data_IF_483234197513
#
_entry.id   IF_483234197513
#
_cell.length_a   1.000
_cell.length_b   1.000
_cell.length_c   1.000
_cell.angle_alpha   90.00
_cell.angle_beta   90.00
_cell.angle_gamma   90.00
#
_symmetry.space_group_name_H-M   'P 1'
#
loop_
_entity.id
_entity.type
_entity.pdbx_description
1 polymer ?
#
# COMPACT_ATOMS: atom_id res chain seq x y z
N UNK A 1 -1.06 -28.58 -12.85
CA UNK A 1 -0.20 -28.37 -11.45
C UNK A 1 0.56 -27.33 -11.73
N UNK A 2 0.63 -26.34 -11.18
CA UNK A 2 1.69 -25.78 -11.23
C UNK A 2 2.48 -25.64 -10.10
N UNK A 3 4.01 -25.02 -10.29
CA UNK A 3 4.67 -25.10 -8.90
C UNK A 3 4.91 -23.28 -8.82
N UNK A 4 5.06 -22.39 -7.74
CA UNK A 4 5.30 -21.34 -7.57
C UNK A 4 6.51 -21.20 -6.34
N UNK A 5 7.52 -21.09 -6.73
CA UNK A 5 8.97 -20.78 -6.13
C UNK A 5 9.13 -19.24 -5.83
N UNK A 6 9.83 -18.41 -4.99
CA UNK A 6 10.11 -17.40 -4.70
C UNK A 6 11.30 -17.09 -3.75
N UNK A 7 11.59 -15.96 -3.39
CA UNK A 7 12.50 -15.16 -2.31
C UNK A 7 12.01 -14.08 -1.87
N UNK A 8 12.23 -14.60 -0.63
CA UNK A 8 11.41 -13.69 0.44
C UNK A 8 13.14 -12.65 1.01
N UNK A 9 13.11 -11.33 0.88
CA UNK A 9 14.19 -10.63 0.60
C UNK A 9 13.99 -9.44 1.39
N UNK A 10 14.91 -8.96 3.20
CA UNK A 10 14.63 -7.77 3.75
C UNK A 10 15.86 -6.91 2.85
N UNK A 11 14.80 -5.73 2.30
CA UNK A 11 15.77 -4.44 1.55
C UNK A 11 16.16 -3.59 2.33
N UNK A 12 16.00 -3.41 3.80
CA UNK A 12 16.58 -2.45 4.54
C UNK A 12 17.69 -2.92 5.12
N UNK A 13 18.85 -1.94 4.69
CA UNK A 13 20.51 -1.87 4.40
C UNK A 13 20.86 -3.09 3.74
N UNK A 14 20.35 -3.48 2.74
CA UNK A 14 20.67 -4.30 1.48
C UNK A 14 19.64 -5.59 1.58
N UNK A 15 20.11 -6.03 0.16
CA UNK A 15 19.00 -7.52 -0.25
C UNK A 15 19.41 -8.78 1.03
N UNK A 16 18.79 -9.24 2.07
CA UNK A 16 18.96 -10.29 2.82
C UNK A 16 17.88 -11.23 2.83
N UNK A 17 18.29 -12.44 2.70
CA UNK A 17 17.60 -13.38 2.89
C UNK A 17 16.51 -13.25 3.89
N UNK A 18 15.15 -13.80 4.05
CA UNK A 18 13.80 -13.77 5.15
C UNK A 18 13.79 -14.70 5.40
N UNK A 19 14.58 -14.91 6.65
CA UNK A 19 14.23 -17.05 7.14
C UNK A 19 13.02 -17.28 8.14
N UNK A 20 12.89 -17.76 7.63
CA UNK A 20 11.58 -18.10 8.71
C UNK A 20 9.96 -17.63 8.62
N UNK A 21 10.33 -16.72 7.23
CA UNK A 21 8.83 -16.06 7.34
C UNK A 21 8.05 -16.89 6.68
N UNK A 22 6.56 -16.25 6.88
CA UNK A 22 5.29 -17.47 6.56
C UNK A 22 4.99 -16.49 5.34
N UNK A 23 4.93 -17.10 4.34
CA UNK A 23 4.31 -16.37 2.97
C UNK A 23 3.04 -17.42 2.58
N UNK A 24 2.23 -16.27 2.09
CA UNK A 24 0.76 -17.21 2.30
C UNK A 24 0.38 -16.84 0.25
N UNK A 25 0.30 -17.78 -0.48
CA UNK A 25 -0.19 -17.74 -1.60
C UNK A 25 -1.57 -17.69 -1.77
N UNK A 26 -2.09 -16.53 -2.26
CA UNK A 26 -3.55 -16.40 -2.65
C UNK A 26 -3.98 -17.37 -4.18
N UNK A 27 -4.99 -17.30 -4.49
CA UNK A 27 -5.58 -17.50 -5.60
C UNK A 27 -6.87 -17.04 -5.33
N UNK A 28 -7.49 -16.11 -6.72
CA UNK A 28 -8.51 -15.75 -6.69
C UNK A 28 -9.22 -15.96 -7.40
N UNK A 29 -10.17 -16.88 -8.18
CA UNK A 29 -11.24 -17.20 -9.27
C UNK A 29 -12.75 -17.00 -8.90
N UNK A 30 -13.32 -17.10 -10.00
CA UNK A 30 -14.91 -17.00 -9.73
C UNK A 30 -15.72 -18.21 -8.82
N UNK A 31 -14.53 -19.33 -8.90
CA UNK A 31 -15.12 -20.63 -7.71
C UNK A 31 -14.98 -20.23 -6.38
N UNK A 32 -14.57 -19.36 -6.04
CA UNK A 32 -13.52 -18.46 -4.79
C UNK A 32 -12.46 -18.41 -4.49
N UNK A 33 -11.76 -18.07 -3.28
CA UNK A 33 -10.39 -17.72 -3.00
C UNK A 33 -9.91 -19.29 -2.44
N UNK A 34 -8.42 -19.60 -2.43
CA UNK A 34 -7.87 -20.19 -1.83
C UNK A 34 -6.64 -19.48 -1.04
N UNK A 35 -6.09 -19.93 -0.33
CA UNK A 35 -5.19 -19.49 0.30
C UNK A 35 -3.92 -21.24 0.62
N UNK A 36 -3.18 -21.10 0.46
CA UNK A 36 -1.37 -21.80 1.06
C UNK A 36 -0.53 -21.21 1.62
N UNK A 37 0.01 -21.67 2.91
CA UNK A 37 0.97 -21.18 3.57
C UNK A 37 2.85 -22.51 2.96
N UNK A 38 3.82 -21.75 3.07
CA UNK A 38 5.46 -21.59 2.89
C UNK A 38 6.19 -21.35 3.63
N UNK A 39 7.15 -21.74 4.35
CA UNK A 39 8.24 -21.11 5.20
C UNK A 39 8.97 -20.77 4.10
N UNK A 40 9.47 -19.87 4.41
CA UNK A 40 11.00 -19.04 3.85
C UNK A 40 11.98 -19.80 4.58
N UNK A 41 13.12 -20.77 3.85
CA UNK A 41 14.44 -21.45 4.29
C UNK A 41 15.50 -20.55 4.63
N UNK A 42 16.45 -21.20 4.86
CA UNK A 42 17.51 -20.37 5.12
C UNK A 42 18.51 -19.38 3.88
N UNK A 43 18.08 -19.39 2.57
CA UNK A 43 17.97 -19.13 1.76
C UNK A 43 17.45 -18.12 1.29
N UNK A 44 16.36 -18.16 2.14
CA UNK A 44 14.83 -17.17 2.11
C UNK A 44 14.03 -17.54 0.98
N UNK A 45 13.84 -18.91 0.60
CA UNK A 45 13.32 -19.56 -0.48
C UNK A 45 12.56 -19.93 -0.07
N UNK A 46 10.80 -19.69 -0.30
CA UNK A 46 9.76 -20.61 -0.41
C UNK A 46 8.92 -21.12 -1.65
N UNK A 47 8.45 -22.01 -1.63
CA UNK A 47 8.08 -23.15 -2.51
C UNK A 47 6.51 -23.39 -2.28
N UNK A 48 5.71 -23.08 -3.17
CA UNK A 48 4.08 -23.88 -3.22
C UNK A 48 4.29 -24.98 -4.45
N UNK A 49 3.83 -26.49 -3.94
CA UNK A 49 3.74 -27.24 -4.72
C UNK A 49 2.13 -27.61 -5.29
N UNK A 50 1.79 -28.14 -6.21
CA UNK A 50 0.43 -28.24 -6.89
C UNK A 50 -0.59 -27.43 -6.64
N UNK A 51 -0.52 -26.45 -6.89
CA UNK A 51 -0.45 -25.26 -7.29
C UNK A 51 -2.01 -25.51 -8.75
N UNK A 52 -2.94 -25.36 -8.24
CA UNK A 52 -3.67 -26.20 -9.00
C UNK A 52 -4.12 -24.58 -10.36
N UNK A 53 -4.38 -24.44 -11.37
CA UNK A 53 -4.13 -23.73 -12.98
C UNK A 53 -5.44 -23.66 -13.35
N UNK A 54 -6.26 -22.59 -12.86
CA UNK A 54 -7.70 -22.30 -12.84
C UNK A 54 -7.10 -20.61 -14.02
N UNK A 55 -7.92 -20.86 -15.23
CA UNK A 55 -8.28 -20.12 -16.08
C UNK A 55 -9.29 -18.75 -15.98
N UNK A 56 -8.15 -17.55 -15.36
CA UNK A 56 -8.91 -16.02 -15.13
C UNK A 56 -8.68 -16.22 -13.51
N UNK A 57 -8.11 -17.25 -13.03
CA UNK A 57 -7.50 -16.67 -11.96
C UNK A 57 -6.64 -15.75 -11.56
N UNK A 58 -6.31 -15.02 -10.72
CA UNK A 58 -5.58 -13.71 -10.38
C UNK A 58 -5.06 -15.04 -9.61
N UNK A 59 -3.73 -14.44 -9.07
CA UNK A 59 -2.63 -15.45 -8.47
C UNK A 59 -1.62 -14.23 -7.58
N UNK A 60 -1.25 -14.19 -6.15
CA UNK A 60 -0.33 -12.95 -4.99
C UNK A 60 0.42 -13.72 -4.44
N UNK A 61 1.51 -13.53 -4.09
CA UNK A 61 2.17 -14.06 -2.59
C UNK A 61 2.03 -12.80 -1.87
N UNK A 62 2.10 -13.14 -0.26
CA UNK A 62 2.18 -12.26 0.84
C UNK A 62 2.91 -12.52 1.44
N UNK A 63 3.13 -11.98 2.83
CA UNK A 63 3.79 -11.86 4.39
C UNK A 63 3.46 -11.14 5.46
N UNK A 64 3.12 -11.12 6.45
CA UNK A 64 3.39 -10.04 7.24
C UNK A 64 5.14 -10.23 7.99
N UNK A 65 5.39 -9.09 8.09
CA UNK A 65 6.60 -9.05 8.46
C UNK A 65 6.58 -7.45 9.17
N UNK A 66 7.11 -7.84 10.42
CA UNK A 66 6.62 -6.72 11.59
C UNK A 66 5.22 -5.85 11.67
N UNK A 67 4.54 -6.52 11.61
CA UNK A 67 3.24 -6.21 11.43
C UNK A 67 2.70 -5.37 10.22
N UNK A 68 3.38 -5.10 9.33
CA UNK A 68 3.17 -4.74 7.96
C UNK A 68 2.82 -5.79 6.89
N UNK A 69 1.68 -6.13 6.01
CA UNK A 69 1.44 -7.03 4.76
C UNK A 69 2.27 -5.95 3.45
N UNK A 70 2.80 -7.11 3.48
CA UNK A 70 3.98 -7.43 2.03
C UNK A 70 3.62 -8.29 0.74
N UNK A 71 3.12 -7.42 -0.21
CA UNK A 71 2.65 -8.79 -1.43
C UNK A 71 3.00 -8.13 -2.69
N UNK A 72 3.29 -9.07 -3.42
CA UNK A 72 3.35 -9.03 -4.86
C UNK A 72 2.30 -9.86 -5.72
N UNK A 73 1.87 -9.16 -7.10
CA UNK A 73 0.78 -10.07 -7.75
C UNK A 73 1.79 -11.23 -8.74
N UNK A 74 1.30 -12.17 -9.20
CA UNK A 74 2.69 -13.15 -9.73
C UNK A 74 1.73 -13.53 -11.11
N UNK A 75 2.32 -14.03 -12.26
CA UNK A 75 1.27 -14.87 -13.07
C UNK A 75 2.24 -16.37 -12.95
N UNK A 76 1.39 -17.04 -12.55
CA UNK A 76 2.96 -18.53 -12.27
C UNK A 76 2.37 -19.16 -13.48
N UNK A 77 1.86 -18.83 -14.77
CA UNK A 77 2.32 -19.08 -15.96
C UNK A 77 3.86 -18.63 -16.70
N UNK A 78 4.13 -17.53 -16.53
CA UNK A 78 5.44 -16.38 -16.86
C UNK A 78 6.40 -16.42 -15.88
N UNK A 79 6.33 -17.23 -14.69
CA UNK A 79 7.14 -17.22 -13.81
C UNK A 79 8.96 -17.84 -14.58
N UNK A 80 9.62 -17.50 -14.63
CA UNK A 80 10.29 -16.98 -14.85
C UNK A 80 11.21 -15.53 -14.44
N UNK A 81 11.87 -15.33 -13.74
CA UNK A 81 12.67 -16.18 -12.70
C UNK A 81 11.82 -16.11 -11.71
N UNK A 82 12.34 -16.57 -10.45
CA UNK A 82 11.78 -16.84 -9.29
C UNK A 82 11.44 -15.45 -8.67
N UNK A 83 9.63 -15.50 -7.86
CA UNK A 83 8.93 -14.49 -7.46
C UNK A 83 10.27 -14.00 -5.99
N UNK A 84 10.11 -12.73 -6.57
CA UNK A 84 11.04 -11.82 -5.04
C UNK A 84 9.69 -11.30 -4.59
N UNK A 85 9.90 -11.50 -3.12
CA UNK A 85 9.18 -10.48 -2.26
C UNK A 85 9.73 -10.13 -1.12
N UNK A 86 9.62 -8.94 -1.79
CA UNK A 86 10.10 -8.02 -0.85
C UNK A 86 9.24 -7.32 0.45
N UNK A 87 10.27 -7.24 1.88
CA UNK A 87 9.76 -7.02 2.84
C UNK A 87 10.99 -5.61 3.67
N UNK A 88 10.52 -4.83 4.18
CA UNK A 88 11.13 -4.05 5.08
C UNK A 88 11.37 -3.61 6.61
N UNK A 89 12.12 -3.00 7.22
CA UNK A 89 12.03 -2.73 8.73
C UNK A 89 11.26 -1.49 8.89
N UNK A 90 10.42 -1.60 10.09
CA UNK A 90 9.28 -0.49 10.46
C UNK A 90 10.37 0.56 10.81
N UNK A 91 9.79 1.77 10.96
CA UNK A 91 10.57 3.11 11.60
C UNK A 91 9.35 3.55 11.37
N UNK A 92 9.35 4.71 12.74
CA UNK A 92 8.58 5.84 13.05
C UNK A 92 8.69 7.29 12.96
N UNK A 93 9.97 7.41 11.79
CA UNK A 93 10.59 8.20 11.26
C UNK A 93 9.77 8.73 10.59
N UNK A 94 9.44 10.10 10.27
CA UNK A 94 8.58 10.81 9.15
C UNK A 94 9.70 11.14 8.30
N UNK A 95 10.87 11.13 8.65
CA UNK A 95 11.57 12.02 7.27
C UNK A 95 12.01 10.37 6.37
N UNK A 96 11.45 9.82 6.63
CA UNK A 96 11.62 8.43 5.45
C UNK A 96 10.34 8.63 4.24
N UNK A 97 9.65 9.71 4.49
CA UNK A 97 9.09 10.19 3.30
C UNK A 97 8.75 11.40 2.91
N UNK A 98 8.25 11.98 1.66
CA UNK A 98 7.82 13.27 1.62
C UNK A 98 6.81 13.93 0.51
N UNK A 99 6.42 14.81 0.75
CA UNK A 99 5.52 14.92 0.03
C UNK A 99 6.11 15.78 -1.31
N UNK A 100 6.62 15.08 -2.98
CA UNK A 100 7.10 15.46 -3.75
C UNK A 100 6.25 16.33 -5.02
N UNK A 101 4.38 16.49 -4.99
CA UNK A 101 3.84 16.96 -5.50
C UNK A 101 2.48 17.12 -5.46
N UNK A 102 2.34 18.57 -5.79
CA UNK A 102 1.10 18.99 -5.48
C UNK A 102 0.45 19.92 -6.55
N UNK A 103 -1.17 19.44 -7.02
CA UNK A 103 -1.72 20.04 -8.15
C UNK A 103 -3.12 20.14 -7.02
N UNK A 104 -3.66 21.17 -7.40
CA UNK A 104 -5.13 21.98 -7.25
C UNK A 104 -5.71 21.75 -8.67
N UNK A 105 -6.90 21.51 -8.87
CA UNK A 105 -8.44 21.87 -9.71
C UNK A 105 -9.44 22.50 -8.80
N UNK A 106 -9.64 23.52 -9.52
CA UNK A 106 -11.15 24.62 -8.61
C UNK A 106 -11.83 24.19 -9.97
N UNK A 107 -13.54 24.16 -9.47
CA UNK A 107 -13.91 24.42 -10.85
C UNK A 107 -15.24 24.97 -9.89
N UNK A 108 -16.28 25.33 -10.54
CA UNK A 108 -17.41 25.86 -10.43
C UNK A 108 -18.45 24.97 -10.08
N UNK A 109 -18.91 24.36 -9.04
CA UNK A 109 -20.09 23.38 -8.85
C UNK A 109 -21.47 23.58 -9.47
N UNK A 110 -22.26 23.21 -9.93
CA UNK A 110 -23.30 22.76 -10.35
C UNK A 110 -24.70 23.61 -9.10
N UNK A 111 -24.13 23.76 -8.14
CA UNK A 111 -24.82 24.67 -6.89
C UNK A 111 -24.35 25.64 -6.92
N UNK A 112 -25.21 26.92 -6.43
CA UNK A 112 -25.00 28.02 -6.27
C UNK A 112 -24.03 28.17 -5.04
N UNK A 113 -23.07 29.24 -5.63
CA UNK A 113 -21.88 29.93 -4.92
C UNK A 113 -21.22 28.78 -4.20
N UNK A 114 -21.04 27.84 -5.01
CA UNK A 114 -20.15 26.53 -4.40
C UNK A 114 -18.73 26.22 -5.53
N UNK A 115 -17.49 26.23 -4.98
CA UNK A 115 -16.88 25.49 -5.65
C UNK A 115 -15.96 24.22 -5.55
N UNK A 116 -15.77 23.05 -6.40
CA UNK A 116 -14.95 22.03 -6.09
C UNK A 116 -14.22 21.79 -6.80
N UNK A 117 -13.43 21.42 -5.56
CA UNK A 117 -11.87 21.34 -5.49
C UNK A 117 -11.46 19.77 -5.63
N UNK A 118 -10.66 19.48 -6.40
CA UNK A 118 -9.81 17.78 -6.86
C UNK A 118 -8.25 18.52 -6.32
N UNK A 119 -7.74 17.63 -5.38
CA UNK A 119 -5.97 18.12 -4.68
C UNK A 119 -5.29 16.70 -5.19
N UNK A 120 -4.62 16.64 -5.80
CA UNK A 120 -3.61 15.28 -5.98
C UNK A 120 -2.27 15.58 -6.01
N UNK A 121 -2.19 14.73 -4.17
CA UNK A 121 -0.91 14.96 -3.74
C UNK A 121 -0.18 13.27 -4.17
N UNK A 122 1.33 13.99 -4.59
CA UNK A 122 2.20 12.70 -4.69
C UNK A 122 2.95 12.77 -3.48
N UNK A 123 3.15 11.39 -2.75
CA UNK A 123 3.85 11.30 -1.23
C UNK A 123 4.74 10.07 -1.53
N UNK A 124 6.25 10.13 -1.56
CA UNK A 124 7.31 9.16 -2.03
C UNK A 124 7.91 8.78 -0.90
N UNK A 125 8.30 7.51 -0.26
CA UNK A 125 8.83 6.94 0.65
C UNK A 125 10.34 6.36 -0.38
N UNK A 126 11.28 7.20 -0.49
CA UNK A 126 13.01 6.85 -0.98
C UNK A 126 14.02 6.37 -0.13
N UNK A 127 13.35 5.80 1.08
CA UNK A 127 14.10 5.04 2.28
C UNK A 127 14.01 3.57 1.60
N UNK A 128 14.77 2.72 2.33
CA UNK A 128 14.74 1.74 1.93
C UNK A 128 14.01 0.74 3.76
N UNK A 129 13.16 1.64 4.37
CA UNK A 129 12.43 1.64 5.53
C UNK A 129 10.76 1.89 5.32
N UNK A 130 9.83 0.41 5.89
CA UNK A 130 8.52 1.35 5.90
C UNK A 130 8.60 2.07 6.81
N UNK A 131 7.65 3.53 6.45
CA UNK A 131 7.43 4.06 8.18
C UNK A 131 5.53 3.58 8.26
N UNK A 132 5.72 3.97 9.51
CA UNK A 132 4.82 3.36 10.53
C UNK A 132 4.47 4.51 11.45
N UNK A 133 3.24 5.14 11.56
CA UNK A 133 2.92 6.31 12.57
C UNK A 133 2.42 5.96 13.82
N UNK A 134 2.73 4.16 14.23
CA UNK A 134 2.59 4.45 15.60
C UNK A 134 1.22 4.60 16.15
N UNK A 135 1.27 4.85 17.39
CA UNK A 135 -0.64 4.96 17.96
C UNK A 135 -0.25 6.82 18.45
N UNK A 136 0.94 7.79 17.35
CA UNK A 136 0.96 9.45 18.33
C UNK A 136 -0.32 9.50 17.06
N UNK A 137 -1.45 10.42 17.22
CA UNK A 137 -1.82 10.98 16.08
C UNK A 137 -1.29 12.20 15.55
N UNK A 138 -0.41 12.70 16.09
CA UNK A 138 0.42 13.96 15.13
C UNK A 138 1.59 12.96 14.48
N UNK A 139 1.77 11.78 14.13
CA UNK A 139 2.57 11.43 13.20
C UNK A 139 1.87 10.63 12.09
N UNK A 140 0.50 10.86 12.04
CA UNK A 140 -0.31 10.24 11.20
C UNK A 140 0.21 11.49 9.78
N UNK A 141 -0.27 10.71 8.82
CA UNK A 141 0.02 11.58 7.81
C UNK A 141 -1.37 12.70 7.16
N UNK A 142 -1.19 13.99 7.34
CA UNK A 142 -2.30 14.89 7.71
C UNK A 142 -2.31 15.81 6.43
N UNK A 143 -3.68 15.97 6.16
CA UNK A 143 -4.14 17.04 5.20
C UNK A 143 -4.74 17.95 5.88
N UNK A 144 -4.48 19.24 5.47
CA UNK A 144 -5.13 20.50 6.21
C UNK A 144 -6.58 20.65 5.13
N UNK A 145 -8.01 21.28 5.28
CA UNK A 145 -9.03 21.34 4.44
C UNK A 145 -9.56 23.28 4.41
N UNK A 146 -9.27 23.93 3.69
CA UNK A 146 -10.30 25.10 3.62
C UNK A 146 -11.13 25.13 4.98
N UNK A 147 -11.59 26.22 5.55
CA UNK A 147 -12.68 26.24 6.54
C UNK A 147 -13.93 26.26 5.86
N UNK A 148 -15.00 25.57 6.30
CA UNK A 148 -16.24 25.38 5.96
C UNK A 148 -16.30 24.44 4.40
N UNK A 149 -15.28 23.90 3.98
CA UNK A 149 -15.03 22.74 3.11
C UNK A 149 -15.63 21.17 3.54
N UNK A 150 -16.78 20.88 2.83
CA UNK A 150 -17.33 19.94 2.93
C UNK A 150 -17.52 18.82 1.99
N UNK A 151 -18.27 17.42 2.01
CA UNK A 151 -18.38 16.41 1.21
C UNK A 151 -17.23 15.63 0.97
N UNK A 152 -16.23 15.51 1.51
CA UNK A 152 -14.76 15.13 1.58
C UNK A 152 -14.76 13.95 1.04
N UNK A 153 -14.40 13.47 0.09
CA UNK A 153 -14.06 12.30 -0.68
C UNK A 153 -12.43 12.10 -0.97
N UNK A 154 -12.13 10.74 -0.40
CA UNK A 154 -10.69 10.52 -0.52
C UNK A 154 -10.40 8.91 -0.90
N UNK A 155 -9.78 9.43 -2.43
CA UNK A 155 -9.14 8.08 -2.74
C UNK A 155 -7.33 8.00 -2.83
N UNK A 156 -6.83 6.81 -2.81
CA UNK A 156 -5.89 6.23 -2.50
C UNK A 156 -5.02 4.59 -2.39
N UNK A 157 -3.76 4.69 -2.98
CA UNK A 157 -3.59 3.27 -2.59
C UNK A 157 -2.70 3.19 -1.70
N UNK A 158 -2.84 3.88 -0.76
CA UNK A 158 -2.16 3.63 0.36
C UNK A 158 -3.14 2.72 1.52
N UNK A 159 -2.53 1.70 1.88
CA UNK A 159 -3.38 0.92 3.18
C UNK A 159 -4.00 1.74 4.09
N UNK A 160 -5.18 1.64 4.96
CA UNK A 160 -5.44 1.69 6.28
C UNK A 160 -6.95 2.80 5.91
N UNK A 161 -6.73 3.60 6.76
CA UNK A 161 -8.37 4.79 6.76
C UNK A 161 -7.93 5.95 6.99
N UNK A 162 -9.04 6.63 5.95
CA UNK A 162 -8.97 8.60 6.04
C UNK A 162 -9.63 8.95 7.19
N UNK A 163 -9.00 9.45 8.21
CA UNK A 163 -9.73 9.53 10.01
C UNK A 163 -10.02 11.21 9.46
N UNK A 164 -11.01 11.69 10.06
CA UNK A 164 -11.19 12.96 10.16
C UNK A 164 -10.39 14.02 11.26
N UNK A 165 -10.05 14.63 11.24
CA UNK A 165 -8.95 15.54 11.95
C UNK A 165 -9.95 16.97 12.43
N UNK A 166 -9.52 17.66 13.15
CA UNK A 166 -9.81 19.16 13.52
C UNK A 166 -9.87 20.03 12.49
N UNK A 167 -9.31 20.40 11.35
CA UNK A 167 -8.74 21.31 10.34
C UNK A 167 -8.84 20.30 9.01
N UNK A 168 -9.77 18.70 8.76
CA UNK A 168 -9.10 18.25 7.54
C UNK A 168 -9.06 16.66 7.99
N UNK A 169 -8.10 15.60 7.34
CA UNK A 169 -8.05 14.59 7.82
C UNK A 169 -6.78 13.82 7.55
N UNK A 170 -7.00 12.86 8.08
CA UNK A 170 -5.18 12.42 8.33
C UNK A 170 -5.93 10.96 8.20
N UNK A 171 -4.60 10.04 7.07
CA UNK A 171 -4.11 8.64 6.56
C UNK A 171 -3.58 7.76 8.27
N UNK A 172 -4.00 6.93 8.11
CA UNK A 172 -3.74 5.88 9.32
C UNK A 172 -2.30 4.51 9.04
N UNK A 173 -2.14 5.06 7.40
CA UNK A 173 -1.20 4.25 6.57
C UNK A 173 0.23 4.24 6.76
N UNK A 174 0.56 2.26 6.84
CA UNK A 174 2.04 2.84 6.62
C UNK A 174 2.34 3.23 5.23
N UNK A 175 3.71 3.56 5.10
CA UNK A 175 4.44 4.03 4.38
C UNK A 175 5.30 3.63 3.77
N UNK A 176 5.26 2.18 2.52
CA UNK A 176 5.91 1.33 1.91
C UNK A 176 7.18 2.30 1.26
N UNK A 177 8.15 1.97 0.69
CA UNK A 177 9.21 2.47 0.06
C UNK A 177 8.41 2.77 -1.48
N UNK A 178 8.59 3.96 -1.96
CA UNK A 178 7.37 3.44 -3.18
C UNK A 178 6.86 4.71 -3.43
N UNK A 179 6.03 5.45 -4.66
CA UNK A 179 5.40 6.54 -4.74
C UNK A 179 3.92 6.34 -4.91
N UNK A 180 2.85 7.25 -4.34
CA UNK A 180 1.78 6.94 -4.14
C UNK A 180 0.60 8.19 -3.94
N UNK A 181 -0.26 7.89 -4.69
CA UNK A 181 -1.01 9.64 -4.75
C UNK A 181 -2.34 9.31 -4.17
N UNK A 182 -2.33 10.69 -3.45
CA UNK A 182 -3.83 10.69 -2.18
C UNK A 182 -4.23 11.70 -3.34
N UNK A 183 -5.67 11.65 -3.92
CA UNK A 183 -6.62 12.45 -4.21
C UNK A 183 -7.59 12.17 -2.81
N UNK A 184 -8.19 13.68 -3.37
CA UNK A 184 -9.01 14.09 -2.63
C UNK A 184 -9.99 15.42 -3.13
N UNK A 185 -11.35 15.38 -2.64
CA UNK A 185 -12.07 16.45 -3.20
C UNK A 185 -13.20 16.84 -2.51
N UNK A 186 -13.53 17.69 -2.90
CA UNK A 186 -14.11 18.28 -1.17
C UNK A 186 -15.00 19.44 -2.22
N UNK A 187 -16.17 20.12 -1.65
CA UNK A 187 -16.97 21.11 -1.79
C UNK A 187 -16.93 21.98 -0.82
N UNK A 188 -16.89 23.62 -1.43
CA UNK A 188 -16.28 25.01 -1.24
C UNK A 188 -16.83 26.27 -1.04
N UNK A 189 -17.92 26.46 -0.04
CA UNK A 189 -18.79 27.46 -0.23
C UNK A 189 -18.72 29.12 -0.30
N UNK A 190 -18.67 29.47 -1.01
CA UNK A 190 -18.32 31.19 -1.19
C UNK A 190 -19.29 31.94 -1.03
N UNK A 191 -19.15 33.11 -1.15
CA UNK A 191 -19.62 34.64 -0.81
C UNK A 191 -20.44 35.41 -1.75
#
# INVERSE_FOLDING_TARGET
ELVVEGRAINRTGGDTPEVGLVVTLHQESVSGHVDAEAVADIDGIFRFEGVESIEGASYGVSAIYQGIMYGVDIDPLQAEPPVELFVFEAVDDDSAFSIEAASLLIVQADEPRTLWALEIITVANRSDTTYVPGTDPMKLLRFALPAGARDLSVETALPGEAIQVDLGFALTSEIQPGEYEVMFSYMLPYE
#
